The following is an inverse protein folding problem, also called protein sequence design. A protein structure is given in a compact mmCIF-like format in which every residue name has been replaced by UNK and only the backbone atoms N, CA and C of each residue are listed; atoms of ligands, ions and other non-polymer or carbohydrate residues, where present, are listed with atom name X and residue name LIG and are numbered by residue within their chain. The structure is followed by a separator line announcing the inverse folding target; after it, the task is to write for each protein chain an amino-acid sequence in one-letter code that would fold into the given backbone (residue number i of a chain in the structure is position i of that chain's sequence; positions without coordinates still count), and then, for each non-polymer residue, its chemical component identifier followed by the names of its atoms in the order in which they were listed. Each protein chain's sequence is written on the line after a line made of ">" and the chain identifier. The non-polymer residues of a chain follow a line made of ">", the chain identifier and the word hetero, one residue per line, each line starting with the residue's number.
data_IF_469158059848
#
_entry.id   IF_469158059848
#
_cell.length_a   1.000
_cell.length_b   1.000
_cell.length_c   1.000
_cell.angle_alpha   90.00
_cell.angle_beta   90.00
_cell.angle_gamma   90.00
#
_symmetry.space_group_name_H-M   'P 1'
#
loop_
_entity.id
_entity.type
_entity.pdbx_description
1 polymer ?
#
# COMPACT_ATOMS: atom_id res chain seq x y z
N UNK A 1 15.83 -0.39 -8.96
CA UNK A 1 14.73 -1.81 -9.04
C UNK A 1 13.13 -0.82 -8.90
N UNK A 2 12.20 -0.65 -10.01
CA UNK A 2 11.32 -0.87 -9.65
C UNK A 2 10.34 -1.62 -9.34
N UNK A 3 9.02 -1.36 -8.74
CA UNK A 3 7.78 -2.56 -8.42
C UNK A 3 6.78 -2.15 -9.48
N UNK A 4 6.08 -3.19 -9.76
CA UNK A 4 4.06 -3.08 -10.35
C UNK A 4 3.42 -2.95 -9.50
N UNK A 5 2.90 -1.61 -9.10
CA UNK A 5 1.91 -1.26 -8.16
C UNK A 5 1.00 -0.62 -8.87
N UNK A 6 -0.42 -0.83 -8.59
CA UNK A 6 -1.29 0.21 -8.52
C UNK A 6 -1.62 1.14 -7.41
N UNK A 7 -1.55 2.53 -7.81
CA UNK A 7 -1.23 3.96 -7.26
C UNK A 7 -3.08 4.68 -7.50
N UNK A 8 -3.66 4.89 -6.22
CA UNK A 8 -4.81 5.92 -6.23
C UNK A 8 -4.33 7.16 -6.62
N UNK A 9 -5.55 7.55 -8.01
CA UNK A 9 -4.91 9.27 -7.62
C UNK A 9 -5.85 10.17 -6.43
N UNK A 10 -6.11 9.65 -5.65
CA UNK A 10 -6.94 9.91 -4.68
C UNK A 10 -5.87 9.91 -3.10
N UNK A 11 -6.21 10.71 -2.20
CA UNK A 11 -5.47 11.11 -1.18
C UNK A 11 -6.54 11.21 -0.09
N UNK A 12 -6.25 10.30 1.09
CA UNK A 12 -7.40 9.42 2.03
C UNK A 12 -6.64 9.93 3.70
N UNK A 13 -7.21 10.74 4.37
CA UNK A 13 -6.85 11.38 5.58
C UNK A 13 -7.23 10.32 6.58
N UNK A 14 -7.86 9.08 6.46
CA UNK A 14 -8.28 8.17 7.21
C UNK A 14 -8.69 7.08 6.51
N UNK A 15 -9.54 5.39 7.33
CA UNK A 15 -10.64 4.88 6.20
C UNK A 15 -11.64 5.10 6.22
N UNK A 16 -11.95 5.19 5.08
CA UNK A 16 -13.15 5.35 4.22
C UNK A 16 -14.31 4.32 5.33
N UNK A 17 -15.57 5.03 6.05
CA UNK A 17 -16.40 3.33 6.61
C UNK A 17 -17.08 2.65 5.55
N UNK A 18 -17.49 1.53 6.06
CA UNK A 18 -18.42 0.57 5.25
C UNK A 18 -19.70 1.36 5.04
N UNK A 19 -20.13 1.09 4.05
CA UNK A 19 -21.11 1.52 3.11
C UNK A 19 -21.23 2.72 2.38
N UNK A 20 -19.73 3.68 2.69
CA UNK A 20 -19.59 5.34 2.09
C UNK A 20 -19.64 5.06 0.68
N UNK A 21 -20.59 6.06 -0.08
CA UNK A 21 -20.87 6.08 -1.75
C UNK A 21 -19.39 6.62 -2.32
N UNK A 22 -18.42 6.86 -1.19
CA UNK A 22 -17.31 7.61 -1.96
C UNK A 22 -16.40 5.73 -2.31
N UNK A 23 -16.58 4.88 -1.80
CA UNK A 23 -16.07 2.98 -2.08
C UNK A 23 -15.97 3.57 -3.82
N UNK A 24 -17.64 3.24 -4.47
CA UNK A 24 -17.13 3.68 -6.04
C UNK A 24 -15.80 4.51 -6.72
N UNK A 25 -15.89 5.58 -6.52
CA UNK A 25 -15.17 6.45 -7.13
C UNK A 25 -13.34 5.88 -6.71
N UNK A 26 -13.45 5.09 -5.44
CA UNK A 26 -12.04 4.63 -4.89
C UNK A 26 -11.61 3.87 -5.60
N UNK A 27 -12.46 2.63 -5.96
CA UNK A 27 -12.13 1.41 -6.82
C UNK A 27 -11.76 1.74 -8.31
N UNK A 28 -12.06 3.01 -8.55
CA UNK A 28 -11.92 3.30 -9.57
C UNK A 28 -10.75 4.26 -10.00
N UNK A 29 -10.35 5.01 -8.81
CA UNK A 29 -9.44 5.75 -9.24
C UNK A 29 -7.44 5.27 -9.33
N UNK A 30 -7.53 3.72 -9.34
CA UNK A 30 -6.25 3.24 -8.91
C UNK A 30 -6.04 3.10 -10.62
N UNK A 31 -4.69 3.60 -11.55
CA UNK A 31 -3.58 3.46 -11.80
C UNK A 31 -2.18 2.15 -11.93
N UNK A 32 -2.36 1.54 -13.05
CA UNK A 32 -0.94 1.05 -12.45
C UNK A 32 0.14 1.53 -12.89
N UNK A 33 1.33 1.35 -12.24
CA UNK A 33 2.35 2.30 -12.60
C UNK A 33 3.92 1.22 -12.07
N UNK A 34 4.61 1.58 -12.57
CA UNK A 34 6.20 1.02 -12.04
C UNK A 34 6.74 2.38 -11.30
N UNK A 35 6.93 2.01 -9.58
CA UNK A 35 7.53 2.97 -9.21
C UNK A 35 8.82 2.59 -8.46
N UNK A 36 9.98 3.02 -7.73
CA UNK A 36 10.80 2.92 -7.28
C UNK A 36 10.59 2.68 -5.65
N UNK A 37 11.33 2.58 -4.92
CA UNK A 37 11.24 2.40 -3.51
C UNK A 37 11.11 4.55 -2.90
N UNK A 38 11.64 4.58 -3.18
CA UNK A 38 11.49 6.68 -2.96
C UNK A 38 10.04 6.73 -3.51
N UNK A 39 9.70 6.50 -4.75
CA UNK A 39 8.35 6.88 -5.31
C UNK A 39 7.16 6.51 -4.64
N UNK A 40 7.37 5.06 -3.84
CA UNK A 40 6.59 4.12 -3.15
C UNK A 40 6.33 4.99 -1.78
N UNK A 41 7.61 5.54 -1.08
CA UNK A 41 7.60 6.01 0.15
C UNK A 41 6.73 7.01 -0.09
N UNK A 42 7.01 8.24 -1.00
CA UNK A 42 6.78 9.29 -1.40
C UNK A 42 4.81 9.35 -1.08
N UNK A 43 4.49 8.17 -2.14
CA UNK A 43 2.95 8.25 -2.46
C UNK A 43 2.51 7.90 -1.32
N UNK A 44 3.00 7.08 -0.12
CA UNK A 44 2.47 6.45 1.51
C UNK A 44 2.41 7.72 2.20
N UNK A 45 3.61 8.66 1.86
CA UNK A 45 3.56 10.04 3.05
C UNK A 45 2.37 10.71 2.41
N UNK A 46 1.82 11.28 1.35
CA UNK A 46 1.49 11.68 0.59
C UNK A 46 -0.50 11.23 0.82
N UNK A 47 -0.56 10.33 1.55
CA UNK A 47 -1.29 9.07 1.97
C UNK A 47 -2.14 8.95 0.64
N UNK A 48 -1.66 8.58 -0.36
CA UNK A 48 -2.31 7.94 -1.54
C UNK A 48 -1.90 6.54 -1.84
N UNK A 49 -2.93 5.70 -1.70
CA UNK A 49 -3.20 4.30 -1.10
C UNK A 49 -2.59 3.51 -2.35
N UNK A 50 -2.06 2.23 -2.40
CA UNK A 50 -1.13 1.19 -3.33
C UNK A 50 -2.27 -0.14 -3.14
N UNK A 51 -2.26 -0.72 -4.37
CA UNK A 51 -2.59 -1.65 -4.46
C UNK A 51 -2.11 -2.77 -5.47
N UNK A 52 -2.59 -4.12 -5.61
CA UNK A 52 -2.64 -5.26 -6.64
C UNK A 52 -2.68 -4.20 -8.35
N UNK A 53 -1.64 -4.54 -9.13
CA UNK A 53 -1.79 -4.50 -10.41
C UNK A 53 -3.09 -5.05 -10.88
N UNK A 54 -3.95 -4.40 -11.27
CA UNK A 54 -5.11 -5.15 -12.20
C UNK A 54 -5.42 -4.73 -13.92
N UNK A 55 -6.76 -5.35 -14.06
CA UNK A 55 -7.37 -5.31 -16.14
C UNK A 55 -8.66 -4.04 -15.30
N UNK A 56 -8.69 -4.17 -16.60
CA UNK A 56 -10.40 -2.81 -16.73
C UNK A 56 -10.45 -2.10 -15.79
N UNK A 57 -9.16 -1.44 -15.30
CA UNK A 57 -8.91 0.03 -14.49
C UNK A 57 -10.00 -0.01 -13.36
N UNK A 58 -10.36 -1.46 -12.78
CA UNK A 58 -10.97 -1.25 -11.63
C UNK A 58 -10.45 -2.19 -10.37
N UNK A 59 -10.88 -1.51 -8.95
CA UNK A 59 -10.00 -2.54 -8.58
C UNK A 59 -10.75 -3.67 -7.33
N UNK A 60 -10.63 -4.40 -8.32
CA UNK A 60 -11.31 -5.95 -7.12
C UNK A 60 -10.88 -7.29 -7.96
N UNK A 61 -10.93 -7.82 -7.11
CA UNK A 61 -10.53 -9.06 -6.90
C UNK A 61 -10.58 -9.85 -8.39
N UNK A 62 -11.31 -9.87 -8.72
CA UNK A 62 -11.58 -10.78 -10.27
C UNK A 62 -10.93 -9.84 -11.60
N UNK A 63 -10.13 -8.73 -11.11
CA UNK A 63 -9.33 -7.71 -11.80
C UNK A 63 -7.90 -8.55 -11.80
N UNK A 64 -7.27 -8.84 -10.30
CA UNK A 64 -6.19 -8.62 -10.18
C UNK A 64 -5.07 -9.40 -11.03
N UNK A 65 -3.98 -8.72 -11.23
CA UNK A 65 -2.82 -9.70 -12.23
C UNK A 65 -1.85 -9.93 -11.39
N UNK A 66 -1.42 -8.96 -10.54
CA UNK A 66 -0.26 -9.11 -10.07
C UNK A 66 0.38 -8.23 -9.01
N UNK A 67 0.75 -9.03 -7.59
CA UNK A 67 1.12 -8.36 -6.37
C UNK A 67 2.50 -8.64 -6.17
N UNK A 68 2.57 -7.15 -5.32
CA UNK A 68 3.63 -7.00 -4.46
C UNK A 68 3.80 -6.85 -3.62
N UNK A 69 4.31 -7.88 -2.15
CA UNK A 69 4.67 -7.47 -1.46
C UNK A 69 5.49 -6.90 -0.75
N UNK A 70 4.99 -5.56 -0.66
CA UNK A 70 5.73 -3.92 -0.51
C UNK A 70 5.66 -3.53 1.40
N UNK A 71 4.51 -4.15 2.36
CA UNK A 71 4.34 -4.02 3.26
C UNK A 71 4.35 -5.18 4.37
N UNK A 72 4.44 -5.02 5.62
CA UNK A 72 4.27 -5.68 6.82
C UNK A 72 3.53 -5.26 7.72
N UNK A 73 2.03 -6.17 7.58
CA UNK A 73 1.72 -5.38 9.01
C UNK A 73 2.08 -6.88 10.08
N UNK A 74 2.89 -5.88 11.05
CA UNK A 74 2.51 -6.19 12.43
C UNK A 74 2.03 -5.40 13.43
N UNK A 75 0.55 -6.28 13.52
CA UNK A 75 -0.25 -5.50 14.30
C UNK A 75 -0.55 -6.46 15.56
N UNK A 76 0.04 -6.91 16.86
CA UNK A 76 0.13 -7.13 17.79
C UNK A 76 -0.23 -6.43 18.94
N UNK A 77 -0.73 -5.16 18.73
CA UNK A 77 -1.28 -4.27 19.96
C UNK A 77 -0.85 -4.40 21.23
N UNK A 78 0.91 -4.72 20.95
CA UNK A 78 1.88 -5.02 22.20
C UNK A 78 3.21 -4.18 21.75
N UNK A 79 4.30 -4.28 22.73
CA UNK A 79 5.60 -3.75 22.63
C UNK A 79 6.36 -4.38 21.14
N UNK A 80 5.86 -5.75 20.65
CA UNK A 80 6.56 -6.48 19.53
C UNK A 80 5.87 -5.58 18.33
N UNK A 81 4.85 -4.15 18.16
CA UNK A 81 4.46 -4.04 17.31
C UNK A 81 5.23 -2.81 17.15
N UNK A 82 5.88 -2.29 18.17
CA UNK A 82 6.61 -1.02 18.12
C UNK A 82 7.63 -0.87 17.37
N UNK A 83 7.78 0.59 16.83
CA UNK A 83 9.34 0.95 15.68
C UNK A 83 10.63 0.46 16.17
N UNK A 84 10.73 0.87 17.23
CA UNK A 84 12.17 0.02 18.11
C UNK A 84 12.01 -1.68 17.78
N UNK A 85 11.24 -2.40 18.29
CA UNK A 85 11.09 -3.84 18.43
C UNK A 85 11.38 -4.40 17.03
N UNK A 86 10.48 -3.35 15.94
CA UNK A 86 10.71 -3.68 14.06
C UNK A 86 11.90 -3.67 13.73
N UNK A 87 12.52 -2.30 14.14
CA UNK A 87 13.59 -2.14 13.80
C UNK A 87 15.06 -3.06 14.10
N UNK A 88 14.52 -3.76 15.39
CA UNK A 88 15.74 -4.72 16.60
C UNK A 88 15.06 -5.94 15.40
N UNK A 89 14.35 -6.26 14.64
CA UNK A 89 14.25 -7.20 13.85
C UNK A 89 14.49 -7.54 12.98
N UNK A 90 15.59 -8.99 12.81
CA UNK A 90 16.55 -9.27 11.84
C UNK A 90 15.79 -9.32 10.30
N UNK A 91 15.14 -9.41 10.24
CA UNK A 91 14.34 -9.67 9.00
C UNK A 91 14.10 -8.16 8.48
N UNK A 92 13.75 -7.30 9.17
CA UNK A 92 13.38 -5.51 8.96
C UNK A 92 14.75 -5.05 8.84
N UNK A 93 15.70 -5.38 9.74
CA UNK A 93 17.11 -4.44 9.72
C UNK A 93 17.61 -4.89 8.14
N UNK A 94 17.71 -6.05 8.14
CA UNK A 94 18.13 -6.43 6.56
C UNK A 94 17.46 -6.04 5.68
N UNK A 95 16.08 -6.05 5.25
CA UNK A 95 15.21 -5.94 4.06
C UNK A 95 14.61 -4.74 3.66
N UNK A 96 14.09 -3.91 5.42
CA UNK A 96 13.41 -2.35 5.06
C UNK A 96 14.27 -1.58 4.59
N UNK A 97 13.14 -1.03 3.33
CA UNK A 97 13.83 0.19 2.63
C UNK A 97 13.15 1.39 3.00
N UNK A 98 11.60 1.00 3.53
CA UNK A 98 11.07 2.23 3.67
C UNK A 98 10.40 2.09 5.13
N UNK A 99 10.39 2.79 6.19
CA UNK A 99 10.36 2.83 7.57
C UNK A 99 9.90 4.06 7.98
#
# INVERSE_FOLDING_TARGET
>A
MTYKVALSSMTLAGKIPPGDPLWHTFNGSFRNVELDTYRIGESVYEGRPLTTWHANGWRTTANYTLGQHLGLDMDTEDERSTLPALLANKFIARHAAIV
#
